data_IF_429328164515
#
_entry.id   IF_429328164515
#
_cell.length_a   1.000
_cell.length_b   1.000
_cell.length_c   1.000
_cell.angle_alpha   90.00
_cell.angle_beta   90.00
_cell.angle_gamma   90.00
#
_symmetry.space_group_name_H-M   'P 1'
#
loop_
_entity.id
_entity.type
_entity.pdbx_description
1 polymer ?
#
# COMPACT_ATOMS: atom_id res chain seq x y z
N UNK A 1 -40.57 -42.55 -21.29
CA UNK A 1 -41.21 -41.29 -20.97
C UNK A 1 -40.95 -40.76 -19.95
N UNK A 2 -39.93 -39.97 -19.91
CA UNK A 2 -38.87 -39.07 -20.68
C UNK A 2 -38.68 -37.53 -20.14
N UNK A 3 -37.80 -37.78 -19.33
CA UNK A 3 -37.07 -36.18 -18.29
C UNK A 3 -36.38 -35.53 -19.19
N UNK A 4 -36.84 -34.62 -19.83
CA UNK A 4 -35.98 -33.33 -20.73
C UNK A 4 -35.22 -32.64 -19.92
N UNK A 5 -33.78 -33.00 -19.29
CA UNK A 5 -32.41 -32.67 -18.89
C UNK A 5 -32.68 -31.11 -19.94
N UNK A 6 -33.51 -30.06 -20.21
CA UNK A 6 -32.62 -28.83 -20.44
C UNK A 6 -32.10 -28.30 -19.57
N UNK A 7 -31.12 -28.11 -19.59
CA UNK A 7 -29.96 -26.99 -19.50
C UNK A 7 -30.76 -25.85 -19.84
N UNK A 8 -30.23 -24.69 -18.73
CA UNK A 8 -30.81 -23.69 -19.13
C UNK A 8 -29.85 -22.85 -20.16
N UNK A 9 -30.51 -22.25 -21.14
CA UNK A 9 -29.39 -21.58 -22.02
C UNK A 9 -28.97 -20.45 -21.11
N UNK A 10 -27.62 -20.15 -21.49
CA UNK A 10 -26.93 -19.56 -21.07
C UNK A 10 -27.40 -17.99 -21.62
N UNK A 11 -27.99 -17.30 -20.04
CA UNK A 11 -28.53 -16.39 -20.38
C UNK A 11 -27.68 -15.11 -20.74
N UNK A 12 -28.14 -14.11 -21.99
CA UNK A 12 -26.97 -12.72 -22.21
C UNK A 12 -26.31 -11.80 -21.14
N UNK A 13 -25.80 -12.16 -19.98
CA UNK A 13 -25.33 -11.93 -18.91
C UNK A 13 -23.92 -12.95 -18.76
N UNK A 14 -22.59 -11.99 -19.79
CA UNK A 14 -22.00 -11.39 -19.26
C UNK A 14 -20.92 -10.86 -20.50
N UNK A 15 -21.54 -10.24 -21.15
CA UNK A 15 -20.41 -9.40 -22.23
C UNK A 15 -19.42 -8.42 -21.24
N UNK A 16 -18.80 -8.09 -21.02
CA UNK A 16 -17.64 -7.55 -20.33
C UNK A 16 -17.63 -5.79 -20.44
N UNK A 17 -18.96 -4.98 -20.18
CA UNK A 17 -18.62 -3.39 -20.79
C UNK A 17 -17.19 -3.02 -20.89
N UNK A 18 -16.76 -1.84 -21.35
CA UNK A 18 -15.85 -1.39 -21.21
C UNK A 18 -15.10 -0.28 -20.43
N UNK A 19 -14.00 0.48 -20.07
CA UNK A 19 -13.83 0.94 -19.18
C UNK A 19 -14.72 2.21 -18.94
N UNK A 20 -15.54 2.67 -20.14
CA UNK A 20 -16.25 3.65 -20.28
C UNK A 20 -17.82 3.10 -20.95
N UNK A 21 -18.69 4.00 -20.78
CA UNK A 21 -19.96 3.13 -21.78
C UNK A 21 -19.73 3.75 -23.14
N UNK A 22 -19.41 5.07 -23.79
CA UNK A 22 -19.08 5.41 -25.06
C UNK A 22 -18.30 4.35 -25.98
N UNK A 23 -17.61 3.41 -25.17
CA UNK A 23 -16.64 3.03 -25.86
C UNK A 23 -17.01 0.92 -25.95
N UNK A 24 -18.22 1.16 -25.59
CA UNK A 24 -18.94 -0.80 -25.42
C UNK A 24 -18.64 -0.85 -26.66
N UNK A 25 -19.55 -0.18 -27.26
CA UNK A 25 -19.63 -0.87 -28.81
C UNK A 25 -18.43 -0.81 -29.66
N UNK A 26 -17.35 -0.37 -29.37
CA UNK A 26 -16.51 -0.51 -30.03
C UNK A 26 -15.84 -1.19 -29.30
N UNK A 27 -15.66 -1.95 -27.90
CA UNK A 27 -15.16 -3.07 -27.46
C UNK A 27 -15.50 -4.16 -28.13
N UNK A 28 -17.12 -4.03 -28.31
CA UNK A 28 -17.95 -5.67 -28.41
C UNK A 28 -17.79 -5.70 -30.13
N UNK A 29 -17.48 -4.77 -31.00
CA UNK A 29 -17.15 -5.22 -32.50
C UNK A 29 -15.19 -5.85 -31.93
N UNK A 30 -14.55 -5.24 -31.28
CA UNK A 30 -12.89 -5.72 -31.30
C UNK A 30 -13.04 -7.28 -31.11
N UNK A 31 -14.09 -7.42 -29.55
CA UNK A 31 -13.81 -8.77 -29.27
C UNK A 31 -14.07 -10.21 -29.84
N UNK A 32 -15.25 -9.82 -30.45
CA UNK A 32 -15.98 -10.59 -31.63
C UNK A 32 -14.95 -10.60 -32.81
N UNK A 33 -14.53 -9.59 -33.24
CA UNK A 33 -13.16 -9.88 -34.68
C UNK A 33 -11.77 -10.54 -33.61
N UNK A 34 -11.39 -10.41 -32.09
CA UNK A 34 -10.37 -11.08 -31.74
C UNK A 34 -10.53 -12.30 -31.37
N UNK A 35 -12.22 -12.59 -30.78
CA UNK A 35 -12.14 -14.44 -30.55
C UNK A 35 -12.34 -15.46 -31.59
N UNK A 36 -12.35 -14.70 -33.16
CA UNK A 36 -12.21 -15.57 -33.96
C UNK A 36 -10.94 -15.35 -34.73
N UNK A 37 -10.31 -14.38 -34.76
CA UNK A 37 -8.88 -14.09 -35.06
C UNK A 37 -7.96 -15.09 -34.31
N UNK A 38 -8.51 -15.27 -32.88
CA UNK A 38 -7.72 -15.98 -31.80
C UNK A 38 -8.01 -17.45 -31.70
N UNK A 39 -9.30 -17.72 -32.14
CA UNK A 39 -9.18 -19.08 -32.64
C UNK A 39 -8.73 -19.96 -34.03
N UNK A 40 -8.51 -19.10 -34.65
CA UNK A 40 -8.76 -19.79 -35.93
C UNK A 40 -6.75 -19.30 -36.39
N UNK A 41 -6.71 -17.92 -36.38
CA UNK A 41 -5.07 -18.14 -36.54
C UNK A 41 -3.99 -17.81 -35.30
N UNK A 42 -4.43 -17.20 -33.92
CA UNK A 42 -2.99 -17.31 -33.01
C UNK A 42 -3.19 -18.59 -32.68
N UNK A 43 -4.18 -19.65 -32.72
CA UNK A 43 -3.70 -20.63 -32.11
C UNK A 43 -3.17 -21.73 -33.47
N UNK A 44 -3.45 -21.72 -34.38
CA UNK A 44 -2.44 -22.39 -35.27
C UNK A 44 -1.37 -21.93 -35.97
N UNK A 45 -0.53 -20.95 -35.12
CA UNK A 45 0.89 -20.19 -35.37
C UNK A 45 0.57 -19.15 -36.22
N UNK A 46 -0.32 -18.78 -36.85
CA UNK A 46 -0.37 -17.48 -37.45
C UNK A 46 -0.66 -15.97 -36.50
N UNK A 47 0.14 -15.12 -36.69
CA UNK A 47 0.12 -13.79 -35.60
C UNK A 47 -0.33 -12.56 -36.17
N UNK A 48 -0.90 -12.54 -37.31
CA UNK A 48 -0.90 -11.39 -38.10
C UNK A 48 -2.70 -11.38 -37.59
N UNK A 49 -2.69 -9.78 -37.11
CA UNK A 49 -4.12 -8.96 -36.34
C UNK A 49 -4.47 -7.90 -37.34
N UNK A 50 -4.04 -8.06 -38.50
CA UNK A 50 -4.41 -6.62 -39.56
C UNK A 50 -5.72 -6.46 -39.16
N UNK A 51 -6.57 -7.65 -39.83
CA UNK A 51 -8.18 -8.09 -39.67
C UNK A 51 -8.54 -7.36 -38.67
N UNK A 52 -7.97 -7.35 -37.29
CA UNK A 52 -8.86 -6.36 -35.83
C UNK A 52 -8.33 -5.05 -35.60
N UNK A 53 -6.94 -4.80 -36.10
CA UNK A 53 -6.41 -3.43 -36.26
C UNK A 53 -6.95 -2.40 -35.90
N UNK A 54 -7.80 -2.52 -36.68
CA UNK A 54 -8.53 -1.20 -37.29
C UNK A 54 -9.77 -0.78 -36.18
N UNK A 55 -10.21 -1.74 -35.98
CA UNK A 55 -11.43 -1.63 -34.37
C UNK A 55 -10.47 -1.54 -33.37
N UNK A 56 -9.60 -2.33 -33.48
CA UNK A 56 -8.60 -2.19 -32.02
C UNK A 56 -8.05 -0.60 -32.01
N UNK A 57 -7.53 0.26 -32.88
CA UNK A 57 -7.19 1.14 -33.16
C UNK A 57 -8.62 2.50 -32.02
N UNK A 58 -9.55 2.37 -32.92
CA UNK A 58 -10.73 3.24 -32.79
C UNK A 58 -11.42 3.02 -31.53
N UNK A 59 -11.20 1.61 -30.77
CA UNK A 59 -11.43 1.07 -29.71
C UNK A 59 -10.40 1.88 -28.31
N UNK A 60 -9.43 1.94 -28.83
CA UNK A 60 -8.17 2.45 -27.61
C UNK A 60 -7.88 3.57 -27.86
N UNK A 61 -8.44 4.39 -29.00
CA UNK A 61 -8.61 6.19 -28.73
C UNK A 61 -9.76 6.58 -28.01
N UNK A 62 -11.05 5.56 -28.29
CA UNK A 62 -11.95 6.14 -27.66
C UNK A 62 -11.85 5.81 -25.86
N UNK A 63 -10.88 5.04 -25.43
CA UNK A 63 -10.69 4.84 -24.34
C UNK A 63 -9.56 5.72 -23.68
N UNK A 64 -8.96 6.60 -24.39
CA UNK A 64 -7.54 6.81 -24.36
C UNK A 64 -8.38 8.63 -23.60
N UNK A 65 -9.18 8.61 -24.70
CA UNK A 65 -10.12 10.24 -24.60
C UNK A 65 -11.20 10.09 -23.06
N UNK A 66 -11.97 9.03 -23.24
CA UNK A 66 -12.37 8.40 -21.86
C UNK A 66 -11.89 8.40 -20.73
N UNK A 67 -10.53 8.13 -20.48
CA UNK A 67 -9.56 7.97 -19.40
C UNK A 67 -8.65 9.75 -19.22
N UNK A 68 -8.35 10.42 -20.36
CA UNK A 68 -8.13 11.56 -20.12
C UNK A 68 -9.37 12.78 -19.58
N UNK A 69 -10.61 12.38 -20.00
CA UNK A 69 -11.48 13.16 -19.72
C UNK A 69 -12.26 12.98 -18.35
N UNK A 70 -11.88 11.34 -17.69
CA UNK A 70 -12.33 11.62 -16.32
C UNK A 70 -11.17 12.26 -15.18
N UNK A 71 -11.28 13.47 -15.07
CA UNK A 71 -10.75 14.35 -14.72
C UNK A 71 -10.87 14.38 -13.08
N UNK A 72 -10.23 12.90 -12.57
CA UNK A 72 -9.76 12.69 -11.32
C UNK A 72 -8.15 13.10 -10.97
N UNK A 73 -7.38 13.24 -12.53
CA UNK A 73 -5.52 12.89 -12.50
C UNK A 73 -5.39 14.29 -11.08
N UNK A 74 -6.32 15.09 -11.90
CA UNK A 74 -5.83 16.81 -10.88
C UNK A 74 -5.77 16.57 -9.15
N UNK A 75 -7.32 15.93 -9.07
CA UNK A 75 -7.33 15.83 -7.58
C UNK A 75 -6.22 14.29 -6.86
N UNK A 76 -5.90 13.88 -7.87
CA UNK A 76 -4.75 12.86 -7.28
C UNK A 76 -3.30 12.91 -7.14
N UNK A 77 -2.93 13.86 -7.75
CA UNK A 77 -1.87 14.51 -7.40
C UNK A 77 -1.26 15.54 -6.51
N UNK A 78 -2.68 16.50 -6.61
CA UNK A 78 -3.00 17.51 -5.20
C UNK A 78 -2.92 16.43 -3.96
N UNK A 79 -3.88 15.51 -4.06
CA UNK A 79 -3.70 14.15 -2.92
C UNK A 79 -2.62 14.02 -2.51
N UNK A 80 -1.50 12.89 -3.02
CA UNK A 80 -0.13 12.64 -3.16
C UNK A 80 0.92 14.04 -2.75
N UNK A 81 0.78 14.94 -3.07
CA UNK A 81 1.39 16.11 -2.76
C UNK A 81 1.10 16.38 -1.32
N UNK A 82 0.20 16.06 -0.35
CA UNK A 82 -0.82 16.34 0.61
C UNK A 82 0.12 15.37 1.27
N UNK A 83 0.39 14.29 1.04
CA UNK A 83 0.62 13.04 1.96
C UNK A 83 1.52 12.95 2.01
N UNK A 84 2.48 13.06 0.99
CA UNK A 84 4.32 13.63 1.26
C UNK A 84 4.22 14.52 2.18
N UNK A 85 4.07 15.59 2.09
CA UNK A 85 3.70 17.19 3.53
C UNK A 85 3.53 16.25 4.74
N UNK A 86 2.27 15.52 4.46
CA UNK A 86 2.43 14.80 6.10
C UNK A 86 3.37 13.90 6.52
N UNK A 87 3.63 13.27 5.35
CA UNK A 87 4.79 12.29 6.15
C UNK A 87 5.97 12.67 6.30
N UNK A 88 6.25 13.83 5.75
CA UNK A 88 7.52 14.40 6.03
C UNK A 88 7.32 14.72 7.42
N UNK A 89 6.38 15.41 8.13
CA UNK A 89 5.88 16.24 9.21
C UNK A 89 5.73 15.21 10.60
N UNK A 90 5.75 14.23 9.88
CA UNK A 90 5.76 12.84 10.63
C UNK A 90 6.62 11.82 11.22
N UNK A 91 7.75 12.18 9.97
CA UNK A 91 9.08 11.88 10.05
C UNK A 91 9.93 12.91 10.88
N UNK A 92 9.53 13.96 11.09
CA UNK A 92 10.20 15.25 12.12
C UNK A 92 9.69 14.59 13.16
N UNK A 93 8.39 14.62 13.67
CA UNK A 93 8.13 14.27 15.15
C UNK A 93 8.33 13.01 15.37
N UNK A 94 8.35 11.53 14.48
CA UNK A 94 9.07 10.94 15.16
C UNK A 94 11.11 11.11 15.62
N UNK A 95 11.57 11.64 14.85
CA UNK A 95 13.07 11.51 15.10
C UNK A 95 12.91 12.40 16.26
N UNK A 96 12.57 13.38 16.68
CA UNK A 96 12.32 13.80 17.84
C UNK A 96 12.65 13.43 18.89
N UNK A 97 11.08 12.01 19.02
CA UNK A 97 11.01 11.26 19.82
C UNK A 97 11.73 10.11 19.75
N UNK A 98 12.72 9.95 18.90
CA UNK A 98 14.05 8.93 18.97
C UNK A 98 15.06 9.73 19.58
N UNK A 99 15.23 10.69 19.43
CA UNK A 99 16.25 11.70 20.20
C UNK A 99 15.71 11.92 21.71
N UNK A 100 15.00 11.69 22.01
CA UNK A 100 14.03 11.58 23.71
C UNK A 100 14.79 10.58 24.09
N UNK A 101 14.31 9.40 23.31
CA UNK A 101 13.95 8.03 23.62
C UNK A 101 15.63 7.53 24.02
N UNK A 102 16.58 7.67 22.92
CA UNK A 102 18.15 8.01 23.25
C UNK A 102 18.60 8.13 24.38
N UNK A 103 18.00 9.43 24.66
CA UNK A 103 18.55 10.38 26.22
C UNK A 103 18.09 9.59 27.28
N UNK A 104 17.03 9.18 27.04
CA UNK A 104 16.12 8.41 28.41
C UNK A 104 17.02 6.92 28.36
N UNK A 105 17.64 5.98 27.43
CA UNK A 105 18.46 4.92 27.84
C UNK A 105 19.95 5.43 28.03
N UNK A 106 20.74 6.59 28.08
CA UNK A 106 21.84 6.87 28.44
C UNK A 106 21.57 7.80 29.78
N UNK A 107 20.69 7.87 30.28
CA UNK A 107 20.46 8.12 31.38
C UNK A 107 19.71 7.12 32.39
N UNK A 108 19.28 6.20 32.18
CA UNK A 108 19.07 4.55 32.73
C UNK A 108 20.53 4.27 32.37
N UNK A 109 21.12 3.92 31.80
CA UNK A 109 22.68 3.09 31.91
C UNK A 109 23.03 3.62 32.91
N UNK A 110 23.14 5.15 32.92
CA UNK A 110 24.09 5.71 33.72
C UNK A 110 23.35 5.83 35.38
N UNK A 111 22.05 5.52 35.41
CA UNK A 111 21.79 5.06 36.84
C UNK A 111 21.62 4.32 37.44
N UNK A 112 22.13 2.97 36.26
CA UNK A 112 22.17 1.87 36.81
C UNK A 112 23.81 1.36 37.07
N UNK A 113 24.20 1.93 36.30
CA UNK A 113 25.65 2.10 36.81
C UNK A 113 26.22 2.63 38.09
N UNK A 114 25.96 3.84 38.64
CA UNK A 114 25.73 4.25 39.64
C UNK A 114 25.02 3.53 40.56
N UNK A 115 23.84 2.44 40.87
CA UNK A 115 23.24 1.82 41.55
C UNK A 115 24.03 0.59 41.71
N UNK A 116 24.77 0.04 40.74
CA UNK A 116 25.78 -1.15 40.86
C UNK A 116 27.06 -0.67 42.08
N UNK A 117 27.55 0.29 41.59
CA UNK A 117 28.66 0.97 42.31
C UNK A 117 27.99 0.94 43.82
N UNK A 118 27.13 1.64 44.12
CA UNK A 118 26.70 2.29 45.11
C UNK A 118 26.27 0.90 46.33
N UNK A 119 25.67 -0.35 45.37
CA UNK A 119 25.52 -1.57 46.24
C UNK A 119 26.68 -2.15 46.39
N UNK A 120 28.09 -2.13 46.01
CA UNK A 120 29.43 -2.29 46.35
C UNK A 120 29.55 -1.77 47.51
N UNK A 121 29.42 -0.32 47.07
CA UNK A 121 30.22 0.74 48.22
C UNK A 121 29.31 0.36 49.53
N UNK A 122 27.79 0.11 50.11
CA UNK A 122 27.25 -0.36 50.60
C UNK A 122 27.88 -1.62 51.23
N UNK A 123 28.10 -2.43 50.34
CA UNK A 123 28.76 -4.04 50.91
C UNK A 123 30.10 -4.17 51.96
N UNK A 124 30.67 -3.23 50.90
CA UNK A 124 31.89 -2.69 51.88
C UNK A 124 32.06 -1.54 53.07
N UNK A 125 30.94 -0.48 53.29
CA UNK A 125 30.86 -0.22 54.22
C UNK A 125 30.05 -0.88 55.31
N UNK A 126 29.57 -2.16 55.17
CA UNK A 126 28.82 -3.10 56.01
C UNK A 126 27.17 -2.04 56.58
N UNK A 127 26.53 -1.31 55.89
CA UNK A 127 25.81 -1.00 55.68
C UNK A 127 24.48 -1.00 53.98
N UNK A 128 23.09 -0.36 54.41
CA UNK A 128 22.33 -0.68 53.41
C UNK A 128 22.34 0.35 52.17
N UNK A 129 21.75 -0.10 51.15
CA UNK A 129 21.79 1.03 49.81
C UNK A 129 21.36 2.01 50.11
N UNK A 130 19.93 1.83 51.41
CA UNK A 130 19.17 2.45 51.45
C UNK A 130 19.77 3.48 52.62
N UNK A 131 20.53 3.63 52.73
CA UNK A 131 21.24 4.58 54.04
C UNK A 131 22.56 5.01 53.31
N UNK A 132 23.11 4.49 51.93
CA UNK A 132 24.14 5.11 50.98
C UNK A 132 23.04 6.00 50.39
N UNK A 133 22.15 5.66 49.96
CA UNK A 133 21.59 6.82 49.61
C UNK A 133 20.84 8.58 50.05
N UNK A 134 20.57 8.06 51.60
CA UNK A 134 20.57 9.16 52.42
C UNK A 134 22.10 9.51 53.03
N UNK A 135 22.96 9.06 52.56
CA UNK A 135 24.67 9.53 53.09
C UNK A 135 24.63 10.86 52.01
N UNK A 136 24.59 10.17 50.93
CA UNK A 136 25.24 11.15 49.51
C UNK A 136 23.73 12.05 49.31
N UNK A 137 22.75 11.94 49.70
CA UNK A 137 21.83 13.30 49.53
C UNK A 137 20.94 12.66 48.39
N UNK A 138 20.94 11.12 47.88
CA UNK A 138 20.55 10.99 46.23
C UNK A 138 18.97 10.32 46.61
N UNK A 139 18.13 11.09 46.93
CA UNK A 139 16.83 10.71 47.90
C UNK A 139 16.32 11.36 46.12
N UNK A 140 15.45 10.67 45.45
CA UNK A 140 14.94 11.33 44.20
C UNK A 140 14.37 12.36 44.87
N UNK A 141 13.72 13.50 44.31
CA UNK A 141 13.15 14.65 44.25
C UNK A 141 11.73 14.18 43.21
N UNK A 142 10.41 13.56 44.45
CA UNK A 142 9.55 12.84 43.76
C UNK A 142 9.02 13.61 41.98
#
# INVERSE_FOLDING_TARGET
>A
MGDNNSSPAPTKVDRLNSFHPDCDELKQQYDECFNVWFTEHYMNGHYNNEACNKVFELYTDCVKIAMNNLTEKKDLHELEKSLDIELEKLKMKKKEKDDIMKALHQYNDIKDATQEVLGRLAILEGVTVAEMHRKYNLLESD
#
